data_IF_494876490135
#
_entry.id   IF_494876490135
#
_cell.length_a   1.000
_cell.length_b   1.000
_cell.length_c   1.000
_cell.angle_alpha   90.00
_cell.angle_beta   90.00
_cell.angle_gamma   90.00
#
_symmetry.space_group_name_H-M   'P 1'
#
loop_
_entity.id
_entity.type
_entity.pdbx_description
1 polymer ?
#
# COMPACT_ATOMS: atom_id res chain seq x y z
N UNK A 1 30.80 24.88 8.68
CA UNK A 1 30.38 23.98 9.37
C UNK A 1 28.64 24.28 9.35
N UNK A 2 28.11 23.17 9.45
CA UNK A 2 26.36 22.79 9.16
C UNK A 2 26.39 22.93 10.84
N UNK A 3 25.16 23.05 10.96
CA UNK A 3 24.98 23.35 12.79
C UNK A 3 24.73 21.28 13.19
N UNK A 4 25.00 21.46 13.95
CA UNK A 4 24.58 19.89 14.61
C UNK A 4 22.66 19.95 15.09
N UNK A 5 22.44 19.71 13.88
CA UNK A 5 20.33 18.89 13.72
C UNK A 5 20.28 18.66 15.16
N UNK A 6 18.98 19.47 15.96
CA UNK A 6 18.68 19.23 16.88
C UNK A 6 17.79 17.67 17.22
N UNK A 7 17.92 16.90 18.42
CA UNK A 7 17.77 15.23 18.17
C UNK A 7 16.44 15.11 17.81
N UNK A 8 15.44 16.04 17.41
CA UNK A 8 14.20 15.70 16.94
C UNK A 8 14.05 15.81 15.44
N UNK A 9 15.16 16.92 14.96
CA UNK A 9 15.15 16.94 13.49
C UNK A 9 16.34 15.97 12.83
N UNK A 10 17.18 15.34 13.73
CA UNK A 10 18.30 14.25 13.54
C UNK A 10 17.23 12.97 13.40
N UNK A 11 16.35 12.84 14.33
CA UNK A 11 15.28 11.32 14.58
C UNK A 11 14.22 11.79 13.02
N UNK A 12 13.92 12.38 13.47
CA UNK A 12 13.02 12.92 11.61
C UNK A 12 13.78 12.80 10.56
N UNK A 13 15.01 12.91 9.97
CA UNK A 13 15.68 12.82 9.07
C UNK A 13 16.26 11.52 9.03
N UNK A 14 16.74 10.63 9.87
CA UNK A 14 17.14 9.34 10.12
C UNK A 14 15.80 8.57 9.46
N UNK A 15 14.45 8.98 10.29
CA UNK A 15 13.05 8.20 10.05
C UNK A 15 13.29 8.92 8.10
N UNK A 16 12.94 9.81 7.92
CA UNK A 16 12.81 9.93 6.46
C UNK A 16 13.97 9.54 5.47
N UNK A 17 14.87 8.94 5.83
CA UNK A 17 16.05 8.65 4.92
C UNK A 17 16.00 7.02 4.91
N UNK A 18 15.70 6.39 5.53
CA UNK A 18 15.17 4.88 5.70
C UNK A 18 13.58 4.92 5.36
N UNK A 19 12.79 5.69 4.91
CA UNK A 19 11.71 5.20 4.32
C UNK A 19 11.90 4.16 3.32
N UNK A 20 11.30 2.85 3.03
CA UNK A 20 10.93 2.14 1.96
C UNK A 20 10.67 2.80 0.68
N UNK A 21 11.11 3.17 -0.45
CA UNK A 21 11.62 3.71 -1.48
C UNK A 21 9.97 4.42 -1.75
N UNK A 22 9.67 5.56 -2.45
CA UNK A 22 8.73 6.43 -2.86
C UNK A 22 7.38 5.47 -3.35
N UNK A 23 7.88 4.37 -3.50
CA UNK A 23 6.67 2.87 -3.90
C UNK A 23 5.70 3.05 -2.68
N UNK A 24 5.83 2.80 -1.61
CA UNK A 24 4.94 2.37 -0.18
C UNK A 24 3.68 3.40 -0.24
N UNK A 25 4.42 5.29 -0.43
CA UNK A 25 3.68 5.97 -0.70
C UNK A 25 2.86 5.96 -1.64
N UNK A 26 3.25 5.80 -3.19
CA UNK A 26 2.38 5.50 -4.70
C UNK A 26 1.55 4.75 -4.44
N UNK A 27 1.72 3.29 -3.38
CA UNK A 27 0.86 1.81 -3.55
C UNK A 27 -0.78 2.60 -2.63
N UNK A 28 -0.15 3.66 -1.55
CA UNK A 28 -1.61 4.09 -0.91
C UNK A 28 -2.41 5.40 -1.32
N UNK A 29 -1.25 5.99 -2.29
CA UNK A 29 -1.68 7.24 -3.45
C UNK A 29 -2.77 6.88 -4.64
N UNK A 30 -1.91 5.79 -5.72
CA UNK A 30 -2.56 5.72 -6.90
C UNK A 30 -4.05 4.88 -6.80
N UNK A 31 -4.67 4.44 -5.62
CA UNK A 31 -6.16 3.88 -5.29
C UNK A 31 -6.85 5.60 -5.43
N UNK A 32 -6.15 6.37 -4.50
CA UNK A 32 -7.31 7.50 -3.91
C UNK A 32 -7.01 8.18 -5.25
N UNK A 33 -6.07 8.50 -6.73
CA UNK A 33 -6.28 9.35 -7.71
C UNK A 33 -6.72 8.16 -9.32
N UNK A 34 -7.10 7.22 -8.87
CA UNK A 34 -8.08 6.19 -9.71
C UNK A 34 -9.00 6.73 -10.03
N UNK A 35 -9.52 6.61 -8.09
CA UNK A 35 -11.23 6.96 -7.76
C UNK A 35 -11.38 8.21 -8.10
N UNK A 36 -10.69 9.02 -7.81
CA UNK A 36 -10.76 10.82 -8.00
C UNK A 36 -10.54 11.01 -9.48
N UNK A 37 -9.93 9.77 -10.32
CA UNK A 37 -10.18 10.42 -11.57
C UNK A 37 -11.38 10.36 -11.96
N UNK A 38 -12.33 8.70 -11.93
CA UNK A 38 -13.67 8.54 -12.28
C UNK A 38 -14.65 9.04 -11.21
N UNK A 39 -14.54 9.72 -10.68
CA UNK A 39 -15.24 10.58 -10.00
C UNK A 39 -15.21 12.23 -10.93
N UNK A 40 -14.68 12.50 -11.08
CA UNK A 40 -13.96 14.00 -11.55
C UNK A 40 -15.91 14.23 -13.24
N UNK A 41 -15.67 15.38 -13.07
CA UNK A 41 -16.65 15.26 -14.11
C UNK A 41 -16.18 14.88 -15.56
N UNK A 42 -17.16 14.51 -16.90
CA UNK A 42 -16.47 14.28 -17.79
C UNK A 42 -15.94 15.17 -18.81
N UNK A 43 -14.83 14.82 -19.29
CA UNK A 43 -13.83 15.87 -19.38
C UNK A 43 -13.04 16.62 -19.03
N UNK A 44 -13.21 16.82 -17.33
CA UNK A 44 -12.34 17.22 -16.65
C UNK A 44 -11.47 16.00 -15.99
N UNK A 45 -9.93 17.30 -15.23
CA UNK A 45 -8.83 16.51 -15.10
C UNK A 45 -9.78 16.78 -13.17
N UNK A 46 -9.10 15.73 -12.08
CA UNK A 46 -9.13 15.47 -10.74
C UNK A 46 -8.82 16.99 -10.58
N UNK A 47 -9.28 17.30 -9.09
CA UNK A 47 -9.10 18.74 -8.72
C UNK A 47 -7.97 18.69 -8.15
N UNK A 48 -6.68 19.17 -8.55
CA UNK A 48 -5.46 19.17 -8.05
C UNK A 48 -5.25 19.78 -6.75
N UNK A 49 -5.78 20.32 -5.90
CA UNK A 49 -5.25 20.62 -4.49
C UNK A 49 -6.20 19.24 -3.81
N UNK A 50 -6.95 18.72 -4.17
CA UNK A 50 -7.47 17.70 -3.49
C UNK A 50 -6.42 16.15 -3.63
N UNK A 51 -5.96 16.10 -4.69
CA UNK A 51 -4.93 15.14 -4.82
C UNK A 51 -3.84 15.43 -4.58
N UNK A 52 -3.37 16.92 -4.37
CA UNK A 52 -2.18 17.39 -3.32
C UNK A 52 -2.05 16.52 -1.82
N UNK A 53 -3.68 17.07 -1.17
CA UNK A 53 -4.21 16.78 0.15
C UNK A 53 -3.88 15.24 0.38
N UNK A 54 -4.13 14.36 -0.75
CA UNK A 54 -4.02 12.85 -0.36
C UNK A 54 -2.98 12.23 -0.82
N UNK A 55 -1.61 13.13 -1.44
CA UNK A 55 -0.29 12.80 -1.81
C UNK A 55 0.36 12.96 -0.02
N UNK A 56 -0.20 14.58 0.09
CA UNK A 56 0.42 15.06 1.42
C UNK A 56 -0.01 13.60 2.75
N UNK A 57 -1.73 13.20 2.54
CA UNK A 57 -1.86 12.16 3.74
C UNK A 57 -1.42 11.01 2.73
N UNK A 58 -0.49 10.48 2.22
CA UNK A 58 -0.23 9.18 1.92
C UNK A 58 1.19 9.02 2.07
N UNK A 59 1.75 10.28 2.11
CA UNK A 59 2.93 10.35 2.59
C UNK A 59 3.37 10.18 4.24
N UNK A 60 2.58 10.91 4.96
CA UNK A 60 2.20 10.92 6.73
C UNK A 60 1.61 9.57 7.32
N UNK A 61 0.92 8.75 6.57
CA UNK A 61 0.25 7.61 6.66
C UNK A 61 1.14 6.88 6.23
N UNK A 62 1.91 6.71 5.31
CA UNK A 62 3.38 5.39 5.34
C UNK A 62 4.11 5.91 5.92
N UNK A 63 4.33 7.21 6.24
CA UNK A 63 5.39 7.63 7.63
C UNK A 63 5.07 6.70 8.57
N UNK A 64 3.78 7.05 9.21
CA UNK A 64 3.35 6.90 10.61
C UNK A 64 3.30 4.99 10.49
N UNK A 65 3.25 4.62 9.56
CA UNK A 65 3.17 2.96 9.18
C UNK A 65 4.30 2.64 9.36
N UNK A 66 5.10 2.64 8.83
CA UNK A 66 6.85 2.46 8.88
C UNK A 66 7.11 2.68 10.62
N UNK A 67 7.17 3.71 10.82
CA UNK A 67 7.23 4.28 12.55
C UNK A 67 6.98 3.13 13.22
N UNK A 68 5.52 2.88 12.74
CA UNK A 68 4.62 1.51 14.01
C UNK A 68 5.65 0.15 13.79
N UNK A 69 5.36 -0.08 12.67
CA UNK A 69 6.84 -1.21 12.25
C UNK A 69 7.70 -1.59 13.02
N UNK A 70 8.52 -0.38 12.68
CA UNK A 70 9.82 -0.33 13.26
C UNK A 70 9.77 0.17 14.65
N UNK A 71 8.82 0.38 15.49
CA UNK A 71 8.76 -0.05 16.85
C UNK A 71 8.15 -0.78 17.23
N UNK A 72 7.40 -1.89 16.36
CA UNK A 72 7.10 -3.33 17.18
C UNK A 72 8.18 -4.61 16.50
N UNK A 73 9.12 -4.20 15.58
CA UNK A 73 9.65 -5.25 15.18
C UNK A 73 11.36 -5.05 15.92
N UNK A 74 11.64 -3.78 16.33
CA UNK A 74 12.55 -3.24 17.27
C UNK A 74 13.63 -4.61 17.65
N UNK A 75 12.90 -5.65 18.53
CA UNK A 75 13.53 -6.59 19.02
C UNK A 75 14.58 -7.61 17.89
N UNK A 76 13.10 -7.82 17.23
CA UNK A 76 13.56 -8.50 16.13
C UNK A 76 14.06 -8.42 14.93
N UNK A 77 14.40 -6.89 14.36
CA UNK A 77 15.43 -6.43 13.67
C UNK A 77 16.96 -6.35 14.24
N UNK A 78 17.21 -6.16 15.32
CA UNK A 78 18.17 -6.00 16.23
C UNK A 78 18.78 -7.52 16.15
N UNK A 79 18.26 -8.85 15.63
CA UNK A 79 18.91 -9.98 15.45
C UNK A 79 18.89 -10.44 13.85
N UNK A 80 18.75 -9.38 13.25
CA UNK A 80 18.61 -9.70 11.48
C UNK A 80 19.63 -8.47 11.12
N UNK A 81 20.42 -9.13 10.33
CA UNK A 81 22.21 -8.66 9.81
C UNK A 81 21.51 -7.44 9.01
N UNK A 82 20.22 -7.14 7.86
CA UNK A 82 19.81 -6.85 7.12
C UNK A 82 19.20 -5.78 7.60
N UNK A 83 18.48 -5.49 8.84
CA UNK A 83 17.74 -4.37 9.71
C UNK A 83 18.53 -4.61 10.71
N UNK A 84 19.42 -4.58 11.04
CA UNK A 84 20.05 -4.40 12.25
C UNK A 84 20.46 -3.04 12.78
N UNK A 85 20.87 -2.63 11.04
CA UNK A 85 21.40 -0.96 11.61
C UNK A 85 20.40 0.03 11.13
N UNK A 86 18.95 -0.26 11.59
CA UNK A 86 17.62 0.51 11.55
C UNK A 86 17.92 1.17 13.00
N UNK A 87 17.42 2.62 12.62
CA UNK A 87 17.99 3.37 13.60
C UNK A 87 17.69 3.14 15.35
N UNK A 88 15.70 2.83 15.25
CA UNK A 88 15.39 2.29 16.57
C UNK A 88 16.21 1.21 16.75
N UNK A 89 16.41 -0.55 16.17
CA UNK A 89 17.27 -1.16 16.56
C UNK A 89 18.71 -1.27 16.79
N UNK A 90 19.00 -0.29 15.86
CA UNK A 90 20.60 0.16 17.04
C UNK A 90 20.65 1.02 17.60
N UNK A 91 19.41 1.95 18.59
CA UNK A 91 19.24 2.69 19.75
C UNK A 91 19.87 4.25 19.16
N UNK A 92 19.79 4.03 17.90
CA UNK A 92 20.10 5.77 17.84
C UNK A 92 19.30 6.92 18.12
N UNK A 93 17.76 6.10 17.87
CA UNK A 93 16.33 6.89 18.20
C UNK A 93 15.94 6.30 19.28
N UNK A 94 15.10 7.31 20.54
CA UNK A 94 14.45 6.31 21.43
C UNK A 94 13.17 5.68 21.45
N UNK A 95 12.84 5.29 21.97
CA UNK A 95 11.19 4.48 22.16
C UNK A 95 10.29 5.85 22.13
N UNK A 96 10.56 6.83 23.07
CA UNK A 96 9.94 8.09 22.90
C UNK A 96 10.01 9.16 22.07
N UNK A 97 11.42 9.42 21.27
CA UNK A 97 11.04 10.10 20.04
C UNK A 97 10.52 9.22 19.22
N UNK A 98 10.59 8.26 19.07
CA UNK A 98 9.61 7.31 17.68
C UNK A 98 8.47 7.72 17.90
N UNK A 99 7.56 7.70 19.27
CA UNK A 99 6.42 8.01 19.81
C UNK A 99 5.81 8.99 19.54
N UNK A 100 6.82 10.64 19.56
CA UNK A 100 6.70 11.97 19.31
C UNK A 100 6.15 11.72 17.80
N UNK A 101 7.36 11.28 17.15
CA UNK A 101 7.33 11.87 15.94
C UNK A 101 5.88 11.25 15.15
N UNK A 102 5.62 9.95 15.28
CA UNK A 102 4.61 8.97 14.93
C UNK A 102 3.27 9.75 15.19
N UNK A 103 3.30 10.43 16.52
CA UNK A 103 2.06 11.58 17.31
C UNK A 103 1.93 12.30 15.90
N UNK A 104 3.19 13.17 15.92
CA UNK A 104 3.54 14.37 14.46
C UNK A 104 2.74 13.92 13.33
N UNK A 105 3.12 12.36 12.58
CA UNK A 105 2.81 12.27 11.56
C UNK A 105 1.23 12.28 11.26
N UNK A 106 1.07 11.08 12.52
CA UNK A 106 -0.85 11.40 12.66
C UNK A 106 -1.45 12.71 13.22
N UNK A 107 -1.06 13.62 13.80
CA UNK A 107 -1.85 14.82 14.04
C UNK A 107 -1.33 15.64 12.34
N UNK A 108 -1.09 15.41 12.27
CA UNK A 108 -0.93 15.65 10.49
C UNK A 108 -1.47 15.36 9.69
N UNK A 109 -1.76 14.06 9.60
CA UNK A 109 -3.03 13.17 8.93
C UNK A 109 -4.26 13.46 8.95
N UNK A 110 -4.62 13.57 10.26
CA UNK A 110 -5.93 14.22 10.94
C UNK A 110 -5.99 15.30 10.38
N UNK A 111 -5.14 16.65 10.64
CA UNK A 111 -5.40 17.56 9.40
C UNK A 111 -5.84 17.60 7.92
N UNK A 112 -5.16 16.58 7.24
CA UNK A 112 -5.26 16.61 6.33
C UNK A 112 -6.70 15.93 5.77
N UNK A 113 -7.27 15.16 6.79
CA UNK A 113 -8.30 14.36 7.03
C UNK A 113 -9.93 15.26 6.92
N UNK A 114 -9.62 16.04 8.22
CA UNK A 114 -10.27 17.33 8.23
C UNK A 114 -10.80 18.22 7.14
N UNK A 115 -9.77 18.38 6.50
CA UNK A 115 -10.18 19.38 4.93
C UNK A 115 -10.94 18.72 4.03
N UNK A 116 -11.20 17.59 4.52
CA UNK A 116 -12.56 16.68 3.44
C UNK A 116 -14.01 16.99 3.93
N UNK A 117 -14.43 16.46 3.29
CA UNK A 117 -16.28 16.52 3.61
C UNK A 117 -16.55 15.51 4.85
N UNK A 118 -17.38 16.00 5.20
CA UNK A 118 -17.97 15.37 6.49
C UNK A 118 -18.39 13.39 6.26
N UNK A 119 -18.49 13.05 5.00
CA UNK A 119 -18.81 11.58 4.67
C UNK A 119 -17.21 11.29 4.88
N UNK A 120 -15.90 11.99 4.05
CA UNK A 120 -15.02 11.20 4.01
C UNK A 120 -14.23 11.59 4.94
N UNK A 121 -14.39 11.97 6.26
CA UNK A 121 -13.83 11.81 7.44
C UNK A 121 -14.73 10.72 8.13
N UNK A 122 -15.57 10.55 8.31
CA UNK A 122 -15.97 9.02 8.72
C UNK A 122 -15.43 8.17 7.95
N UNK A 123 -15.47 7.99 6.83
CA UNK A 123 -14.73 7.09 5.97
C UNK A 123 -13.37 6.25 6.14
N UNK A 124 -12.52 7.81 6.14
CA UNK A 124 -11.45 7.76 6.42
C UNK A 124 -10.91 7.62 8.30
N UNK A 125 -11.67 7.39 9.09
CA UNK A 125 -11.64 7.34 10.34
C UNK A 125 -11.97 6.13 10.14
N UNK A 126 -12.90 5.60 9.82
CA UNK A 126 -13.17 3.91 9.62
C UNK A 126 -12.46 3.22 9.19
N UNK A 127 -11.29 3.64 8.26
CA UNK A 127 -10.13 2.48 7.72
C UNK A 127 -9.05 2.24 8.98
N UNK A 128 -9.33 3.32 10.47
CA UNK A 128 -8.04 2.78 11.83
C UNK A 128 -8.32 1.54 11.73
N UNK A 129 -9.56 0.35 11.42
CA UNK A 129 -9.98 -0.73 12.29
C UNK A 129 -8.95 -1.38 11.15
N UNK A 130 -9.03 -1.40 9.75
CA UNK A 130 -7.93 -2.05 8.98
C UNK A 130 -6.65 -1.81 9.69
N UNK A 131 -6.03 -0.71 9.43
CA UNK A 131 -4.67 -0.48 9.76
C UNK A 131 -4.04 -1.21 10.87
N UNK A 132 -5.03 -0.98 12.38
CA UNK A 132 -4.63 -1.55 13.74
C UNK A 132 -4.76 -3.28 13.43
N UNK A 133 -5.38 -3.75 13.01
CA UNK A 133 -5.51 -5.00 12.54
C UNK A 133 -4.79 -5.57 11.82
N UNK A 134 -3.85 -5.13 10.86
CA UNK A 134 -3.40 -5.70 9.78
C UNK A 134 -2.03 -6.53 10.11
N UNK A 135 -1.08 -5.72 11.09
CA UNK A 135 0.02 -6.11 12.05
C UNK A 135 -0.47 -7.47 12.09
N UNK A 136 -1.47 -7.59 13.00
CA UNK A 136 -1.92 -8.64 13.67
C UNK A 136 -2.82 -10.41 13.02
N UNK A 137 -2.61 -9.84 11.80
CA UNK A 137 -2.58 -10.83 10.51
C UNK A 137 -1.48 -11.62 10.21
N UNK A 138 -0.52 -11.02 10.41
CA UNK A 138 0.62 -11.72 10.14
C UNK A 138 0.72 -13.01 10.74
N UNK A 139 0.83 -12.87 12.10
CA UNK A 139 0.91 -13.92 12.81
C UNK A 139 0.07 -14.89 13.26
N UNK A 140 -1.28 -14.37 12.81
CA UNK A 140 -2.81 -15.53 12.90
C UNK A 140 -3.14 -16.16 11.32
N UNK A 141 -3.11 -16.00 10.37
CA UNK A 141 -3.75 -15.75 9.03
C UNK A 141 -2.76 -16.32 7.85
N UNK A 142 -2.75 -17.27 7.21
CA UNK A 142 -2.11 -17.39 6.30
C UNK A 142 -2.32 -16.41 4.56
N UNK A 143 -2.86 -15.44 5.06
CA UNK A 143 -3.50 -14.25 4.35
C UNK A 143 -3.73 -12.82 4.59
N UNK A 144 -2.58 -12.80 5.26
CA UNK A 144 -1.82 -11.10 5.41
C UNK A 144 -1.86 -10.16 4.36
N UNK A 145 -1.69 -10.80 3.35
CA UNK A 145 -2.30 -9.95 1.78
C UNK A 145 -3.56 -9.72 1.72
N UNK A 146 -4.35 -10.36 2.06
CA UNK A 146 -6.03 -9.85 1.99
C UNK A 146 -5.80 -8.62 2.74
N UNK A 147 -5.74 -8.42 3.96
CA UNK A 147 -5.91 -7.29 4.74
C UNK A 147 -5.08 -6.19 4.69
N UNK A 148 -3.77 -6.48 3.64
CA UNK A 148 -3.03 -5.41 3.42
C UNK A 148 -4.04 -4.76 2.44
N UNK A 149 -4.00 -5.45 1.27
CA UNK A 149 -4.80 -5.23 0.41
C UNK A 149 -6.13 -4.51 0.54
N UNK A 150 -6.86 -4.90 1.48
CA UNK A 150 -7.95 -4.11 2.28
C UNK A 150 -7.59 -2.62 2.86
N UNK A 151 -6.52 -2.57 3.81
CA UNK A 151 -5.66 -1.58 4.00
C UNK A 151 -5.54 -0.51 3.20
N UNK A 152 -4.72 -0.89 1.82
CA UNK A 152 -4.20 0.21 1.16
C UNK A 152 -4.87 0.81 -0.08
N UNK A 153 -5.66 -0.47 -0.28
CA UNK A 153 -6.93 -0.13 -1.61
C UNK A 153 -8.31 0.73 -0.96
N UNK A 154 -8.15 1.20 0.66
CA UNK A 154 -9.14 2.41 1.09
C UNK A 154 -9.22 3.45 0.35
N UNK A 155 -7.83 4.20 -0.11
CA UNK A 155 -7.76 5.21 -1.09
C UNK A 155 -9.34 5.32 -2.29
N UNK A 156 -9.15 4.28 -2.70
CA UNK A 156 -10.23 3.90 -3.63
C UNK A 156 -11.67 4.07 -3.12
N UNK A 157 -12.35 4.18 -1.88
CA UNK A 157 -13.53 4.74 -1.70
C UNK A 157 -13.20 6.27 -1.48
N UNK A 158 -12.58 5.98 -0.27
CA UNK A 158 -12.11 7.53 -0.16
C UNK A 158 -12.23 8.62 -0.89
N UNK A 159 -11.24 8.58 -2.16
CA UNK A 159 -10.89 9.03 -3.59
C UNK A 159 -12.05 9.82 -3.84
N UNK A 160 -13.22 8.86 -4.40
CA UNK A 160 -14.57 8.96 -4.56
C UNK A 160 -15.02 9.96 -3.63
N UNK A 161 -15.17 10.23 -2.78
CA UNK A 161 -16.21 9.91 -1.77
C UNK A 161 -15.94 11.95 -1.50
N UNK A 162 -14.71 11.89 -1.37
CA UNK A 162 -13.90 12.97 -1.43
C UNK A 162 -14.22 13.89 -2.79
N UNK A 163 -13.83 13.83 -4.04
CA UNK A 163 -14.98 14.48 -4.84
C UNK A 163 -16.49 14.65 -4.90
N UNK A 164 -17.05 13.64 -4.61
CA UNK A 164 -18.55 13.43 -4.71
C UNK A 164 -19.32 13.67 -3.31
N UNK A 165 -18.70 13.64 -2.42
CA UNK A 165 -19.57 13.81 -0.82
C UNK A 165 -20.55 12.14 -0.65
N UNK A 166 -20.05 11.53 -1.52
CA UNK A 166 -20.53 10.02 -0.88
C UNK A 166 -19.81 9.03 -1.94
N UNK A 167 -19.74 7.60 -1.41
CA UNK A 167 -19.38 6.79 -2.60
C UNK A 167 -20.64 6.26 -3.19
N UNK A 168 -20.83 6.01 -4.86
CA UNK A 168 -21.42 5.67 -5.77
C UNK A 168 -21.03 3.78 -5.35
N UNK A 169 -21.55 2.73 -4.45
CA UNK A 169 -21.10 1.74 -4.62
C UNK A 169 -20.69 0.87 -5.98
N UNK A 170 -21.99 0.72 -6.94
CA UNK A 170 -21.72 0.53 -8.28
C UNK A 170 -20.35 0.56 -8.55
N UNK A 171 -19.51 2.15 -8.52
CA UNK A 171 -18.17 1.98 -8.94
C UNK A 171 -17.12 1.45 -7.50
N UNK A 172 -17.49 2.91 -6.42
CA UNK A 172 -16.42 1.96 -5.66
C UNK A 172 -15.83 0.84 -5.02
N UNK A 173 -17.20 -0.15 -5.41
CA UNK A 173 -17.11 -1.17 -4.64
C UNK A 173 -16.14 -2.52 -5.53
N UNK A 174 -16.87 -2.06 -6.94
CA UNK A 174 -15.72 -2.83 -7.79
C UNK A 174 -13.84 -2.71 -7.71
N UNK A 175 -14.01 -0.81 -8.00
CA UNK A 175 -12.55 -0.58 -8.05
C UNK A 175 -12.07 -0.68 -6.98
N UNK A 176 -12.32 -0.52 -5.37
CA UNK A 176 -12.17 -1.25 -4.25
C UNK A 176 -11.59 -2.75 -4.69
N UNK A 177 -12.56 -3.77 -5.02
CA UNK A 177 -12.27 -4.53 -4.65
C UNK A 177 -10.80 -5.57 -6.46
N UNK A 178 -10.90 -4.57 -6.96
CA UNK A 178 -9.87 -4.77 -7.85
C UNK A 178 -8.42 -4.37 -7.61
N UNK A 179 -8.83 -3.25 -6.82
CA UNK A 179 -6.89 -2.82 -6.08
C UNK A 179 -6.80 -3.72 -5.68
N UNK A 180 -7.68 -5.05 -3.99
CA UNK A 180 -7.71 -5.53 -3.67
C UNK A 180 -7.10 -6.90 -4.25
N UNK A 181 -7.73 -7.23 -5.43
CA UNK A 181 -6.91 -8.19 -6.00
C UNK A 181 -5.56 -7.62 -6.68
N UNK A 182 -5.77 -6.61 -6.82
CA UNK A 182 -4.12 -6.11 -7.71
C UNK A 182 -3.01 -6.33 -6.59
N UNK A 183 -3.35 -6.15 -5.13
CA UNK A 183 -2.52 -6.47 -4.02
C UNK A 183 -1.94 -7.95 -3.54
N UNK A 184 -3.13 -8.70 -3.77
CA UNK A 184 -2.94 -9.92 -3.54
C UNK A 184 -1.95 -10.62 -4.67
N UNK A 185 -1.81 -9.82 -5.79
CA UNK A 185 -1.02 -10.39 -7.19
C UNK A 185 0.54 -10.11 -6.73
N UNK A 186 1.03 -8.73 -6.77
CA UNK A 186 1.84 -8.42 -5.72
C UNK A 186 2.25 -8.54 -5.12
N UNK A 187 1.63 -8.47 -4.20
CA UNK A 187 2.16 -8.96 -2.27
C UNK A 187 2.63 -10.27 -2.39
N UNK A 188 1.84 -11.25 -2.84
CA UNK A 188 1.92 -12.86 -3.17
C UNK A 188 3.21 -13.08 -3.67
N UNK A 189 3.66 -12.14 -5.01
CA UNK A 189 4.85 -12.25 -5.36
C UNK A 189 6.03 -12.22 -4.73
N UNK A 190 6.04 -11.15 -3.98
CA UNK A 190 7.15 -10.48 -2.95
C UNK A 190 7.14 -11.46 -1.84
N UNK A 191 6.18 -11.69 -1.40
CA UNK A 191 6.24 -13.10 -0.15
C UNK A 191 6.86 -14.21 -0.81
N UNK A 192 6.91 -14.42 -2.00
CA UNK A 192 7.67 -15.98 -2.28
C UNK A 192 9.53 -15.25 -2.19
N UNK A 193 10.05 -13.87 -2.03
CA UNK A 193 11.30 -14.15 -1.54
C UNK A 193 11.56 -14.53 -0.42
N UNK A 194 10.57 -13.88 0.66
CA UNK A 194 10.67 -13.71 2.01
C UNK A 194 10.72 -14.90 2.11
N UNK A 195 10.00 -16.31 1.96
CA UNK A 195 9.60 -17.41 2.06
C UNK A 195 10.43 -18.25 2.89
N UNK A 196 11.88 -18.19 2.59
CA UNK A 196 12.77 -18.72 3.47
C UNK A 196 12.87 -18.42 4.84
N UNK A 197 12.93 -16.71 5.04
CA UNK A 197 13.12 -16.06 6.45
C UNK A 197 11.45 -16.49 6.99
N UNK A 198 10.45 -16.10 6.68
CA UNK A 198 9.20 -16.59 6.72
C UNK A 198 9.17 -17.54 7.82
N UNK A 199 9.74 -19.12 7.02
CA UNK A 199 9.49 -20.21 7.71
C UNK A 199 10.20 -20.29 8.80
N UNK A 200 11.63 -19.46 8.96
CA UNK A 200 12.42 -19.72 10.07
C UNK A 200 11.63 -19.09 11.23
N UNK A 201 11.16 -17.95 10.79
CA UNK A 201 10.28 -16.79 11.90
C UNK A 201 8.83 -17.55 12.20
N UNK A 202 8.45 -18.46 11.50
CA UNK A 202 6.85 -18.60 11.63
C UNK A 202 6.35 -17.85 11.41
N UNK A 203 6.24 -16.68 10.26
CA UNK A 203 5.16 -16.05 9.70
C UNK A 203 4.50 -16.52 8.52
N UNK A 204 3.35 -16.42 8.51
CA UNK A 204 2.29 -16.93 7.37
C UNK A 204 2.30 -16.19 6.84
N UNK A 205 2.04 -16.48 5.15
CA UNK A 205 1.96 -15.88 3.82
C UNK A 205 1.15 -17.14 3.13
N UNK A 206 0.45 -16.17 2.31
CA UNK A 206 0.05 -16.79 0.78
C UNK A 206 1.25 -17.28 0.08
N UNK A 207 2.04 -16.85 -0.34
CA UNK A 207 3.37 -17.85 -0.95
C UNK A 207 3.58 -18.80 0.13
N UNK A 208 3.27 -19.41 1.37
CA UNK A 208 3.64 -20.58 2.01
C UNK A 208 2.59 -21.58 1.75
N UNK A 209 0.96 -20.77 1.52
CA UNK A 209 -0.30 -21.43 1.31
C UNK A 209 -0.28 -22.25 -0.23
N UNK A 210 0.30 -21.28 -1.06
CA UNK A 210 -0.08 -21.73 -2.30
C UNK A 210 0.74 -22.98 -3.12
N UNK A 211 1.99 -22.73 -2.42
CA UNK A 211 2.96 -23.59 -2.92
C UNK A 211 3.06 -23.41 -4.26
N UNK A 212 3.00 -24.44 -5.17
CA UNK A 212 3.08 -25.16 -6.18
C UNK A 212 1.64 -24.09 -6.92
N UNK A 213 0.87 -24.18 -6.62
CA UNK A 213 -0.18 -23.53 -7.28
C UNK A 213 -0.58 -21.90 -7.05
N UNK A 214 0.77 -21.10 -7.17
CA UNK A 214 0.45 -19.83 -6.72
C UNK A 214 0.50 -19.06 -8.33
N UNK A 215 0.67 -19.51 -9.43
CA UNK A 215 0.49 -19.23 -10.70
C UNK A 215 -1.43 -19.20 -11.02
N UNK A 216 -1.24 -20.42 -10.75
CA UNK A 216 -3.09 -20.05 -10.92
C UNK A 216 -3.61 -19.56 -10.00
N UNK A 217 -3.45 -19.25 -8.62
CA UNK A 217 -4.30 -18.06 -8.00
C UNK A 217 -3.57 -16.52 -7.96
N UNK A 218 -2.59 -16.43 -8.67
CA UNK A 218 -2.15 -15.06 -9.54
C UNK A 218 -3.00 -14.93 -10.39
N UNK A 219 -3.22 -15.85 -11.67
CA UNK A 219 -3.48 -15.82 -12.51
C UNK A 219 -5.30 -15.43 -12.42
N UNK A 220 -5.90 -16.33 -11.01
CA UNK A 220 -7.68 -15.90 -10.68
C UNK A 220 -7.29 -14.42 -10.18
N UNK A 221 -6.56 -13.89 -9.45
CA UNK A 221 -6.31 -12.87 -8.94
C UNK A 221 -6.38 -11.89 -9.96
N UNK A 222 -5.85 -11.62 -11.29
CA UNK A 222 -5.69 -11.03 -11.83
C UNK A 222 -6.76 -10.60 -13.41
N UNK A 223 -7.38 -11.69 -13.18
CA UNK A 223 -8.69 -11.99 -13.48
C UNK A 223 -9.97 -11.28 -12.90
N UNK A 224 -9.91 -11.23 -11.66
CA UNK A 224 -10.82 -10.48 -10.73
C UNK A 224 -10.54 -9.49 -10.71
N UNK A 225 -9.02 -8.65 -10.90
CA UNK A 225 -9.00 -7.33 -10.85
C UNK A 225 -9.20 -6.53 -12.02
N UNK A 226 -9.39 -7.34 -13.33
CA UNK A 226 -9.40 -6.59 -14.91
C UNK A 226 -11.05 -6.91 -14.70
N UNK A 227 -11.85 -7.90 -14.13
CA UNK A 227 -13.15 -7.81 -14.06
C UNK A 227 -13.56 -6.48 -13.42
N UNK A 228 -13.46 -6.36 -12.04
CA UNK A 228 -13.79 -5.04 -11.33
C UNK A 228 -13.18 -3.55 -11.79
N UNK A 229 -12.56 -4.31 -12.66
CA UNK A 229 -11.82 -2.64 -13.47
C UNK A 229 -12.77 -2.36 -14.57
N UNK A 230 -12.98 -3.42 -15.47
CA UNK A 230 -14.38 -3.29 -16.48
C UNK A 230 -15.47 -3.02 -16.26
N UNK A 231 -16.07 -3.27 -14.70
CA UNK A 231 -17.28 -3.24 -13.99
C UNK A 231 -17.27 -1.89 -13.67
N UNK A 232 -16.17 -1.20 -12.90
CA UNK A 232 -16.14 0.23 -12.28
C UNK A 232 -16.37 1.12 -14.05
N UNK A 233 -15.72 0.91 -14.67
CA UNK A 233 -15.78 1.46 -15.86
C UNK A 233 -16.84 1.58 -16.72
N UNK A 234 -17.43 0.53 -16.94
CA UNK A 234 -19.05 0.50 -17.45
C UNK A 234 -20.33 0.94 -16.27
N UNK A 235 -20.16 0.84 -14.99
CA UNK A 235 -20.80 1.61 -14.27
C UNK A 235 -20.75 3.04 -14.36
N UNK A 236 -19.54 4.02 -14.47
CA UNK A 236 -19.28 4.87 -14.99
C UNK A 236 -19.13 5.75 -16.03
N UNK A 237 -19.63 4.91 -17.22
CA UNK A 237 -19.70 5.42 -18.61
C UNK A 237 -18.40 5.28 -19.23
N UNK A 238 -17.52 4.84 -18.79
CA UNK A 238 -15.80 5.42 -19.33
C UNK A 238 -16.30 4.71 -20.47
N UNK A 239 -15.04 5.50 -21.71
CA UNK A 239 -15.19 5.19 -22.86
C UNK A 239 -13.58 4.38 -23.29
N UNK A 240 -13.55 4.24 -24.99
CA UNK A 240 -12.27 3.17 -25.11
C UNK A 240 -10.68 3.82 -24.91
N UNK A 241 -10.33 5.23 -24.39
CA UNK A 241 -9.33 5.56 -23.75
C UNK A 241 -8.95 4.42 -22.29
N UNK A 242 -9.81 4.52 -21.46
CA UNK A 242 -10.06 3.40 -20.30
C UNK A 242 -9.94 2.18 -20.55
N UNK A 243 -10.58 1.58 -21.21
CA UNK A 243 -10.36 0.39 -21.42
C UNK A 243 -9.09 -0.39 -22.69
N UNK A 244 -8.66 0.47 -23.18
CA UNK A 244 -7.62 0.57 -23.86
C UNK A 244 -6.20 0.45 -22.53
N UNK A 245 -6.62 1.06 -21.51
CA UNK A 245 -5.44 0.81 -20.50
C UNK A 245 -6.01 0.38 -19.44
N UNK A 246 -7.16 -0.91 -19.34
CA UNK A 246 -7.57 -1.72 -19.05
C UNK A 246 -6.70 -3.04 -19.25
N UNK A 247 -6.99 -3.14 -20.88
CA UNK A 247 -6.47 -4.26 -21.97
C UNK A 247 -4.89 -3.87 -21.99
N UNK A 248 -3.99 -2.71 -21.47
CA UNK A 248 -2.71 -2.89 -21.35
C UNK A 248 -2.39 -2.95 -20.11
N UNK A 249 -2.91 -3.06 -19.22
CA UNK A 249 -2.89 -3.76 -17.67
C UNK A 249 -2.68 -5.12 -17.83
N UNK A 250 -4.12 -5.67 -18.53
CA UNK A 250 -4.36 -7.14 -18.26
C UNK A 250 -2.87 -7.84 -19.76
N UNK A 251 -2.42 -7.38 -20.31
CA UNK A 251 -1.35 -7.40 -21.40
C UNK A 251 0.12 -7.71 -20.45
N UNK A 252 0.08 -6.46 -19.50
CA UNK A 252 1.45 -6.11 -18.46
C UNK A 252 1.56 -7.40 -17.25
N UNK A 253 0.23 -7.72 -16.50
CA UNK A 253 -0.06 -8.81 -15.54
C UNK A 253 0.39 -10.80 -16.78
N UNK A 254 -0.33 -10.38 -17.90
CA UNK A 254 -0.17 -12.07 -18.70
C UNK A 254 1.21 -11.91 -18.43
N UNK A 255 2.16 -10.93 -19.47
CA UNK A 255 3.71 -11.36 -19.70
C UNK A 255 4.39 -11.27 -18.03
N UNK A 256 3.93 -10.54 -17.06
CA UNK A 256 4.47 -10.75 -15.76
C UNK A 256 4.27 -12.30 -15.28
N UNK A 257 2.75 -12.86 -15.37
CA UNK A 257 2.81 -14.28 -14.89
C UNK A 257 3.54 -15.40 -16.13
N UNK A 258 3.66 -15.18 -17.29
CA UNK A 258 4.13 -15.72 -18.20
C UNK A 258 6.23 -15.93 -17.31
N UNK A 259 6.18 -14.87 -17.29
CA UNK A 259 8.34 -14.93 -16.40
C UNK A 259 8.10 -15.18 -15.14
N UNK A 260 6.95 -15.80 -14.28
CA UNK A 260 7.13 -16.39 -13.00
C UNK A 260 7.70 -17.79 -13.03
N UNK A 261 8.52 -18.46 -12.62
CA UNK A 261 8.88 -19.33 -12.54
C UNK A 261 9.61 -19.96 -11.15
N UNK A 262 8.84 -21.32 -10.77
CA UNK A 262 8.93 -21.91 -9.34
C UNK A 262 10.11 -23.02 -9.71
N UNK A 263 10.44 -23.33 -8.87
CA UNK A 263 11.24 -22.70 -7.63
C UNK A 263 12.68 -22.15 -8.04
N UNK A 264 13.21 -21.91 -9.08
CA UNK A 264 14.41 -20.97 -8.69
C UNK A 264 14.18 -20.29 -10.38
N UNK A 265 14.86 -19.26 -10.32
CA UNK A 265 15.66 -18.02 -11.64
C UNK A 265 14.36 -17.06 -11.99
N UNK A 266 13.10 -16.81 -11.61
CA UNK A 266 12.33 -15.79 -12.34
C UNK A 266 12.15 -14.77 -11.29
N UNK A 267 12.54 -14.90 -10.63
CA UNK A 267 12.04 -13.47 -9.28
C UNK A 267 12.71 -12.82 -9.93
N UNK A 268 14.19 -12.53 -10.07
CA UNK A 268 15.10 -11.26 -9.95
C UNK A 268 14.46 -10.41 -10.93
N UNK A 269 14.01 -10.62 -12.08
CA UNK A 269 13.81 -9.75 -13.14
C UNK A 269 12.45 -8.91 -12.97
N UNK A 270 11.03 -9.75 -12.00
CA UNK A 270 9.75 -9.05 -11.86
C UNK A 270 10.44 -8.63 -10.29
N UNK A 271 11.05 -8.84 -9.91
CA UNK A 271 11.81 -8.35 -8.40
C UNK A 271 11.98 -6.67 -8.59
N UNK A 272 12.82 -6.65 -9.71
CA UNK A 272 13.34 -5.28 -10.18
C UNK A 272 11.99 -4.37 -9.84
N UNK A 273 10.86 -4.59 -10.95
CA UNK A 273 9.72 -3.72 -10.78
C UNK A 273 9.29 -3.35 -9.31
N UNK A 274 9.15 -4.45 -8.46
CA UNK A 274 8.94 -4.24 -7.29
C UNK A 274 9.65 -3.70 -5.75
N UNK A 275 10.87 -3.98 -6.21
CA UNK A 275 11.80 -3.64 -5.27
C UNK A 275 12.41 -2.18 -5.47
N UNK A 276 12.72 -1.77 -7.11
CA UNK A 276 12.66 -0.94 -6.97
C UNK A 276 11.43 0.47 -6.61
N UNK A 277 10.62 -0.45 -6.14
CA UNK A 277 9.32 0.35 -5.57
C UNK A 277 9.83 0.64 -3.99
N UNK A 278 10.19 -0.47 -2.89
CA UNK A 278 10.38 -0.78 -1.26
C UNK A 278 11.80 -0.47 -1.14
N UNK A 279 12.74 0.18 -2.07
CA UNK A 279 13.98 0.55 -1.65
C UNK A 279 13.85 1.92 -1.63
#
# INVERSE_FOLDING_TARGET
PLEPLDPLTAAAVAVATQHPGPAGTWLLYLPCTWSMALAAPPGALPHWPTMALFGAGAVLMRGAGCTINDMWDRDYDKKVARTASRPLAAGEISTFQSFVFLGGQLSLALCVLLCLNYYSIVLGAASLTLVVSYPLMKRITYWPQLVLGLTFNWGALLGWSAIRGSCDWSVCLPLYLAGVMWTLVYDTIYAHQDKRDDILIGVKSTALRFKEDTKRWLSGFSTAMLVGLCVAGMNCNQTFPYYSAVAAVGAHLAHQQRGFCYPNDGVHSLVVTVSLWEE
#
